data_IF_619637552415
#
_entry.id   IF_619637552415
#
_cell.length_a   1.000
_cell.length_b   1.000
_cell.length_c   1.000
_cell.angle_alpha   90.00
_cell.angle_beta   90.00
_cell.angle_gamma   90.00
#
_symmetry.space_group_name_H-M   'P 1'
#
loop_
_entity.id
_entity.type
_entity.pdbx_description
1 polymer ?
#
# COMPACT_ATOMS: atom_id res chain seq x y z
N UNK A 1 2.70 11.27 -4.05
CA UNK A 1 2.46 10.38 -2.63
C UNK A 1 2.24 9.24 -2.17
N UNK A 2 3.00 8.49 -1.67
CA UNK A 2 2.45 6.71 -1.11
C UNK A 2 3.18 6.14 0.23
N UNK A 3 2.51 5.66 0.63
CA UNK A 3 2.35 5.22 2.21
C UNK A 3 2.89 3.76 1.79
N UNK A 4 4.33 3.38 2.55
CA UNK A 4 4.97 1.48 2.63
C UNK A 4 4.13 1.29 3.54
N UNK A 5 4.01 0.07 3.52
CA UNK A 5 3.58 -1.03 5.09
C UNK A 5 2.00 -1.07 5.20
N UNK A 6 1.11 -0.17 3.84
CA UNK A 6 -0.35 -0.32 3.92
C UNK A 6 -1.08 -1.54 4.21
N UNK A 7 -0.32 -2.17 3.12
CA UNK A 7 -1.41 -3.35 3.07
C UNK A 7 -0.48 -4.40 3.97
N UNK A 8 0.37 -4.43 5.05
CA UNK A 8 0.86 -5.34 5.80
C UNK A 8 0.12 -4.66 6.87
N UNK A 9 0.05 -3.52 7.17
CA UNK A 9 -0.44 -2.66 8.56
C UNK A 9 -2.77 -3.24 8.25
N UNK A 10 -3.01 -3.21 7.32
CA UNK A 10 -4.40 -3.75 6.74
C UNK A 10 -4.39 -4.32 5.87
N UNK A 11 -4.81 -6.06 5.62
CA UNK A 11 -5.06 -6.25 4.85
C UNK A 11 -6.44 -7.05 4.95
N UNK A 12 -7.19 -6.40 3.76
CA UNK A 12 -8.27 -7.36 3.71
C UNK A 12 -8.22 -9.11 3.12
N UNK A 13 -8.57 -9.94 3.57
CA UNK A 13 -8.47 -11.16 3.40
C UNK A 13 -9.18 -11.21 1.82
N UNK A 14 -8.85 -11.44 0.95
CA UNK A 14 -9.28 -11.54 -0.56
C UNK A 14 -10.72 -12.65 -0.24
N UNK A 15 -11.40 -12.16 -0.92
CA UNK A 15 -12.74 -13.49 -0.59
C UNK A 15 -12.23 -14.41 -1.37
N UNK A 16 -12.44 -15.35 -0.81
CA UNK A 16 -11.84 -16.60 -1.35
C UNK A 16 -13.26 -17.44 -1.02
N UNK A 17 -13.49 -18.25 -2.18
CA UNK A 17 -15.55 -19.55 -1.67
C UNK A 17 -15.02 -19.76 -0.67
N UNK A 18 -14.39 -19.80 0.45
CA UNK A 18 -14.67 -20.08 1.76
C UNK A 18 -15.64 -19.48 2.58
N UNK A 19 -14.60 -17.89 2.74
CA UNK A 19 -15.36 -17.20 3.32
C UNK A 19 -17.38 -16.63 2.78
N UNK A 20 -17.04 -16.99 1.55
CA UNK A 20 -18.47 -17.05 0.50
C UNK A 20 -19.39 -18.02 1.43
N UNK A 21 -18.82 -19.24 1.30
CA UNK A 21 -19.70 -20.44 1.87
C UNK A 21 -19.93 -20.47 3.48
N UNK A 22 -19.23 -19.42 3.85
CA UNK A 22 -19.20 -19.37 5.35
C UNK A 22 -20.44 -18.09 5.88
N UNK A 23 -20.40 -17.63 4.60
CA UNK A 23 -21.74 -16.81 4.47
C UNK A 23 -23.13 -17.20 4.23
N UNK A 24 -23.23 -17.86 3.45
CA UNK A 24 -23.99 -18.68 3.16
C UNK A 24 -24.73 -19.56 4.45
N UNK A 25 -23.54 -20.13 4.83
CA UNK A 25 -24.10 -21.06 5.95
C UNK A 25 -24.55 -20.24 7.34
N UNK A 26 -23.53 -19.38 7.97
CA UNK A 26 -24.01 -18.76 8.73
C UNK A 26 -25.00 -17.65 8.64
N UNK A 27 -25.21 -16.93 7.61
CA UNK A 27 -25.80 -15.67 7.07
C UNK A 27 -25.66 -14.64 7.96
N UNK A 28 -24.38 -14.36 8.46
CA UNK A 28 -23.92 -13.23 8.94
C UNK A 28 -22.16 -13.03 8.36
N UNK A 29 -22.10 -11.40 8.50
CA UNK A 29 -20.91 -11.12 7.28
C UNK A 29 -19.85 -11.22 7.90
N UNK A 30 -19.38 -11.92 7.58
CA UNK A 30 -17.87 -12.73 8.30
C UNK A 30 -17.00 -12.32 7.24
N UNK A 31 -16.81 -10.68 7.26
CA UNK A 31 -15.33 -10.52 6.63
C UNK A 31 -14.56 -9.65 7.91
N UNK A 32 -13.83 -10.38 8.74
CA UNK A 32 -13.09 -9.80 9.25
C UNK A 32 -11.64 -9.08 9.14
N UNK A 33 -11.70 -7.76 9.24
CA UNK A 33 -11.05 -7.01 8.76
C UNK A 33 -9.35 -7.50 9.16
N UNK A 34 -8.18 -8.15 8.77
CA UNK A 34 -6.85 -9.25 9.23
C UNK A 34 -6.13 -7.88 9.22
N UNK A 35 -6.09 -7.01 10.24
CA UNK A 35 -4.84 -6.24 10.72
C UNK A 35 -4.90 -5.46 11.81
N UNK A 36 -4.44 -4.29 11.78
CA UNK A 36 -3.74 -4.02 12.90
C UNK A 36 -3.13 -4.29 13.45
N UNK A 37 -1.80 -4.68 12.70
CA UNK A 37 -0.60 -5.00 12.82
C UNK A 37 0.26 -3.67 13.33
N UNK A 38 0.74 -3.08 14.36
CA UNK A 38 1.81 -2.77 14.73
C UNK A 38 2.83 -2.19 14.41
N UNK A 39 2.90 -2.02 12.54
CA UNK A 39 4.09 -1.89 11.41
C UNK A 39 4.35 -0.16 11.22
N UNK A 40 5.03 -0.22 10.94
CA UNK A 40 5.58 1.56 11.26
C UNK A 40 5.08 2.00 9.65
N UNK A 41 4.41 2.60 9.23
CA UNK A 41 4.04 3.04 7.95
C UNK A 41 4.80 4.59 7.70
N UNK A 42 5.57 4.53 6.31
CA UNK A 42 6.28 5.42 5.79
C UNK A 42 5.91 6.25 4.66
N UNK A 43 5.23 7.56 4.94
CA UNK A 43 4.94 7.93 3.64
C UNK A 43 6.21 8.85 2.58
N UNK A 44 6.03 8.86 1.99
CA UNK A 44 7.12 9.31 0.69
C UNK A 44 6.32 10.50 0.03
N UNK A 45 6.83 11.22 0.05
CA UNK A 45 6.70 12.41 -0.49
C UNK A 45 7.57 12.85 -1.62
N UNK A 46 7.27 13.30 -2.59
CA UNK A 46 8.43 13.57 -3.89
C UNK A 46 8.23 15.25 -3.76
N UNK A 47 8.72 15.31 -5.11
CA UNK A 47 8.56 16.96 -5.69
C UNK A 47 7.21 16.69 -6.21
N UNK A 48 6.70 17.73 -6.65
CA UNK A 48 5.29 17.85 -6.87
C UNK A 48 5.85 18.21 -8.59
N UNK A 49 4.37 17.48 -9.63
CA UNK A 49 4.61 17.72 -11.22
C UNK A 49 4.34 19.17 -11.38
N UNK A 50 5.56 19.67 -12.18
CA UNK A 50 5.67 20.96 -12.68
C UNK A 50 4.03 20.94 -13.76
N UNK A 51 3.30 22.48 -13.74
CA UNK A 51 2.18 22.77 -14.16
C UNK A 51 3.26 22.94 -15.97
N UNK A 52 2.56 22.49 -16.74
CA UNK A 52 2.86 22.88 -18.25
C UNK A 52 1.78 23.08 -19.12
N UNK A 53 1.18 24.59 -19.36
CA UNK A 53 0.21 24.80 -20.56
C UNK A 53 -0.17 24.10 -21.53
N UNK A 54 0.88 23.22 -21.75
CA UNK A 54 0.50 22.43 -23.29
C UNK A 54 -0.05 21.23 -23.05
N UNK A 55 0.25 20.89 -21.99
CA UNK A 55 -0.04 19.52 -22.02
C UNK A 55 -1.63 18.99 -21.64
N UNK A 56 -2.19 18.11 -22.24
CA UNK A 56 -3.67 17.68 -22.59
C UNK A 56 -3.99 16.91 -20.71
N UNK A 57 -4.97 16.76 -20.15
CA UNK A 57 -5.60 16.21 -18.71
C UNK A 57 -5.30 14.67 -18.89
N UNK A 58 -5.06 13.90 -19.92
CA UNK A 58 -5.20 12.72 -20.35
C UNK A 58 -3.75 12.55 -19.97
N UNK A 59 -2.37 12.97 -20.69
CA UNK A 59 -0.96 12.90 -20.66
C UNK A 59 -0.54 13.06 -19.32
N UNK A 60 -1.03 14.40 -18.40
CA UNK A 60 -0.94 14.74 -17.25
C UNK A 60 -1.50 13.55 -16.01
N UNK A 61 -2.46 13.00 -16.49
CA UNK A 61 -3.14 11.49 -15.90
C UNK A 61 -1.84 10.70 -15.96
N UNK A 62 -1.60 10.39 -17.01
CA UNK A 62 -0.54 9.59 -17.71
C UNK A 62 1.03 9.93 -16.98
N UNK A 63 1.47 10.99 -16.44
CA UNK A 63 3.00 11.01 -16.03
C UNK A 63 2.50 11.06 -14.55
N UNK A 64 1.71 11.51 -13.83
CA UNK A 64 1.02 11.28 -12.23
C UNK A 64 1.19 9.50 -12.45
N UNK A 65 0.62 9.12 -12.95
CA UNK A 65 0.21 7.24 -12.83
C UNK A 65 1.72 6.86 -12.63
N UNK A 66 2.73 7.10 -13.76
CA UNK A 66 4.44 7.00 -13.78
C UNK A 66 5.24 7.29 -12.31
N UNK A 67 4.76 8.85 -11.96
CA UNK A 67 5.55 8.97 -11.20
C UNK A 67 5.21 8.22 -9.92
N UNK A 68 4.05 7.99 -9.73
CA UNK A 68 3.63 6.89 -8.25
C UNK A 68 4.17 5.62 -8.76
N UNK A 69 3.62 5.07 -9.85
CA UNK A 69 4.02 3.76 -10.17
C UNK A 69 5.93 3.75 -9.85
N UNK A 70 6.82 4.71 -10.47
CA UNK A 70 8.13 4.80 -9.96
C UNK A 70 8.79 4.78 -8.62
N UNK A 71 7.90 5.47 -7.78
CA UNK A 71 7.90 5.59 -6.20
C UNK A 71 7.83 4.24 -5.35
N UNK A 72 6.17 3.79 -6.14
CA UNK A 72 5.88 2.54 -5.39
C UNK A 72 7.29 1.25 -5.59
N UNK A 73 7.63 1.46 -6.50
CA UNK A 73 8.42 0.60 -7.03
C UNK A 73 10.18 0.37 -6.70
N UNK A 74 10.42 2.17 -6.52
CA UNK A 74 11.40 2.39 -5.15
C UNK A 74 11.44 1.98 -3.87
N UNK A 75 10.17 1.96 -2.95
CA UNK A 75 10.50 2.13 -2.11
C UNK A 75 9.36 0.55 -1.26
N UNK A 76 8.97 -0.36 -2.32
CA UNK A 76 8.35 -1.17 -1.91
C UNK A 76 8.49 -2.49 -2.73
N UNK A 77 9.29 -3.54 -1.36
CA UNK A 77 10.20 -4.71 -1.69
C UNK A 77 8.54 -5.73 -1.75
N UNK A 78 8.38 -6.46 -2.72
CA UNK A 78 7.51 -7.44 -3.11
C UNK A 78 7.99 -8.85 -3.48
N UNK A 79 7.57 -9.65 -2.80
CA UNK A 79 6.19 -9.93 -1.97
C UNK A 79 6.46 -8.91 -0.76
N UNK A 80 5.24 -8.38 -0.19
CA UNK A 80 5.21 -7.96 0.86
C UNK A 80 4.94 -8.81 2.27
N UNK A 81 5.48 -8.53 3.33
CA UNK A 81 4.91 -9.38 4.53
C UNK A 81 5.74 -8.56 5.62
N UNK A 82 4.56 -9.15 6.35
CA UNK A 82 3.99 -8.32 7.45
C UNK A 82 5.22 -8.87 9.00
N UNK A 83 5.50 -9.59 9.06
CA UNK A 83 6.75 -10.03 10.09
C UNK A 83 8.38 -8.80 9.59
N UNK A 84 8.36 -8.80 8.67
CA UNK A 84 9.58 -7.62 8.06
C UNK A 84 9.14 -6.06 8.05
N UNK A 85 7.61 -6.14 7.93
CA UNK A 85 7.89 -4.64 7.99
C UNK A 85 7.54 -4.52 9.72
N UNK A 86 7.14 -5.78 10.68
CA UNK A 86 7.18 -5.67 12.24
C UNK A 86 8.76 -5.42 12.88
N UNK A 87 9.86 -6.18 12.02
CA UNK A 87 11.07 -6.00 12.20
C UNK A 87 11.79 -4.68 12.20
N UNK A 88 11.00 -4.07 10.56
CA UNK A 88 11.83 -2.41 10.25
C UNK A 88 11.58 -2.02 11.24
N UNK A 89 10.52 -1.82 12.34
CA UNK A 89 10.24 -0.68 13.38
C UNK A 89 11.15 -1.04 14.26
N UNK A 90 11.58 -2.06 14.40
CA UNK A 90 13.34 -2.19 15.45
C UNK A 90 14.68 -2.25 15.17
N UNK A 91 14.51 -2.34 13.58
CA UNK A 91 15.95 -1.51 13.03
C UNK A 91 16.37 -0.05 13.32
N UNK A 92 17.11 -0.25 13.77
CA UNK A 92 17.30 1.49 13.69
C UNK A 92 18.14 1.64 12.24
N UNK A 93 17.36 1.69 11.46
CA UNK A 93 17.52 2.28 9.85
C UNK A 93 17.96 3.66 9.77
N UNK A 94 19.61 3.77 9.76
CA UNK A 94 19.98 4.66 9.34
C UNK A 94 19.32 5.82 8.54
N UNK A 95 19.16 7.06 8.48
CA UNK A 95 18.81 7.55 7.56
C UNK A 95 19.86 7.94 6.23
N UNK A 96 19.12 7.07 5.08
CA UNK A 96 19.88 7.39 4.10
C UNK A 96 19.76 8.58 3.70
N UNK A 97 20.24 9.89 3.22
CA UNK A 97 19.85 11.19 3.12
C UNK A 97 20.21 10.82 1.50
#
# INVERSE_FOLDING_TARGET
MYTENVREGYSSLRETRFFRWLYEFFRVPVFPPYGGFPVKFHTHIREPIPYDPNITAAELADKTKNAVQSLIHHHQKIPGSVLRALMERYDKQQKKV
#
